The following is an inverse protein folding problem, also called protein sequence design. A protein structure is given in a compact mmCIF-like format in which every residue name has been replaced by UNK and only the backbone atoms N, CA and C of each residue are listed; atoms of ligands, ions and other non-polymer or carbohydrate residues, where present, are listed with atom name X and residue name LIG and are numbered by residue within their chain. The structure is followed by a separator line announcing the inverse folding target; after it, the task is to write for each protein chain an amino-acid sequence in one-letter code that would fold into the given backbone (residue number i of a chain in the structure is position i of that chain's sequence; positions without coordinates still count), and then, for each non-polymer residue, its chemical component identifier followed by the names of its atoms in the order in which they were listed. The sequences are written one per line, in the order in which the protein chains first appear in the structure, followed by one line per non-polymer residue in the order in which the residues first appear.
data_IF_322235291586
#
_entry.id   IF_322235291586
#
_cell.length_a   1.000
_cell.length_b   1.000
_cell.length_c   1.000
_cell.angle_alpha   90.00
_cell.angle_beta   90.00
_cell.angle_gamma   90.00
#
_symmetry.space_group_name_H-M   'P 1'
#
loop_
_entity.id
_entity.type
_entity.pdbx_description
1 polymer ?
#
# COMPACT_ATOMS: atom_id res chain seq x y z
N UNK A 1 -26.90 18.01 -67.55
CA UNK A 1 -25.49 18.36 -67.65
C UNK A 1 -25.10 18.07 -66.13
N UNK A 2 -23.63 17.64 -65.91
CA UNK A 2 -23.17 17.02 -64.94
C UNK A 2 -22.74 17.74 -63.50
N UNK A 3 -22.88 18.07 -62.24
CA UNK A 3 -22.93 18.00 -61.09
C UNK A 3 -21.90 16.98 -60.82
N UNK A 4 -20.29 17.74 -60.58
CA UNK A 4 -19.23 16.71 -59.92
C UNK A 4 -18.83 17.52 -59.05
N UNK A 5 -18.96 16.84 -57.61
CA UNK A 5 -18.18 16.78 -56.52
C UNK A 5 -16.51 17.24 -55.90
N UNK A 6 -16.87 17.95 -55.19
CA UNK A 6 -15.45 18.36 -54.23
C UNK A 6 -15.22 18.30 -52.96
N UNK A 7 -15.49 17.37 -51.82
CA UNK A 7 -15.03 16.50 -51.03
C UNK A 7 -14.04 17.92 -49.73
N UNK A 8 -15.02 17.31 -48.72
CA UNK A 8 -14.10 17.25 -47.27
C UNK A 8 -13.33 18.48 -46.96
N UNK A 9 -13.59 18.94 -45.60
CA UNK A 9 -12.85 18.90 -44.46
C UNK A 9 -13.72 19.41 -43.14
N UNK A 10 -13.42 18.87 -42.05
CA UNK A 10 -14.36 18.27 -40.91
C UNK A 10 -14.06 19.99 -39.77
N UNK A 11 -15.35 19.47 -39.20
CA UNK A 11 -15.61 20.12 -38.35
C UNK A 11 -14.62 19.65 -36.75
N UNK A 12 -13.95 20.79 -36.31
CA UNK A 12 -13.68 20.57 -35.16
C UNK A 12 -14.22 20.36 -33.92
N UNK A 13 -14.97 19.40 -33.29
CA UNK A 13 -15.73 19.96 -31.81
C UNK A 13 -14.54 19.85 -30.70
N UNK A 14 -14.22 20.17 -29.88
CA UNK A 14 -13.18 19.73 -28.47
C UNK A 14 -13.81 19.81 -27.88
N UNK A 15 -14.47 18.23 -27.36
CA UNK A 15 -14.81 17.86 -26.14
C UNK A 15 -14.09 17.89 -25.18
N UNK A 16 -13.98 17.95 -24.15
CA UNK A 16 -13.88 18.12 -22.64
C UNK A 16 -13.90 16.63 -22.57
N UNK A 17 -12.82 15.64 -22.69
CA UNK A 17 -12.85 14.25 -22.12
C UNK A 17 -12.49 14.79 -20.85
N UNK A 18 -13.38 14.14 -20.03
CA UNK A 18 -13.36 13.44 -18.96
C UNK A 18 -12.22 12.19 -18.95
N UNK A 19 -11.14 12.64 -18.71
CA UNK A 19 -10.38 11.08 -18.50
C UNK A 19 -10.71 9.45 -17.56
N UNK A 20 -11.69 9.27 -18.25
CA UNK A 20 -12.48 8.20 -17.40
C UNK A 20 -11.48 7.30 -16.80
N UNK A 21 -11.40 7.02 -15.47
CA UNK A 21 -10.95 5.76 -14.76
C UNK A 21 -10.55 4.55 -16.08
N UNK A 22 -10.00 4.37 -16.73
CA UNK A 22 -9.35 3.11 -17.70
C UNK A 22 -9.00 2.25 -17.05
N UNK A 23 -9.97 1.07 -16.71
CA UNK A 23 -9.45 -0.52 -15.92
C UNK A 23 -7.90 -0.75 -16.33
N UNK A 24 -7.03 -0.15 -15.92
CA UNK A 24 -5.43 -0.34 -15.12
C UNK A 24 -5.83 -1.94 -14.95
N UNK A 25 -5.17 -2.78 -15.47
CA UNK A 25 -5.18 -3.99 -14.62
C UNK A 25 -4.83 -3.48 -13.12
N UNK A 26 -5.53 -4.41 -12.70
CA UNK A 26 -5.50 -3.99 -10.83
C UNK A 26 -3.36 -4.25 -10.46
N UNK A 27 -3.18 -3.36 -10.30
CA UNK A 27 -1.52 -3.32 -10.37
C UNK A 27 -1.32 -3.48 -8.78
N UNK A 28 -0.71 -4.95 -9.05
CA UNK A 28 -0.70 -5.80 -7.91
C UNK A 28 0.67 -5.27 -7.37
N UNK A 29 0.52 -4.60 -6.39
CA UNK A 29 1.24 -3.89 -5.73
C UNK A 29 1.81 -4.92 -4.42
N UNK A 30 3.37 -5.20 -4.64
CA UNK A 30 4.50 -6.22 -3.77
C UNK A 30 4.05 -5.22 -2.17
N UNK A 31 4.22 -6.08 -1.50
CA UNK A 31 4.10 -5.45 0.17
C UNK A 31 4.55 -6.78 1.19
N UNK A 32 4.55 -6.28 2.29
CA UNK A 32 5.45 -6.83 3.35
C UNK A 32 4.51 -7.28 4.70
N UNK A 33 4.07 -8.52 4.47
CA UNK A 33 3.34 -9.04 5.98
C UNK A 33 3.76 -8.99 6.58
N UNK A 34 3.56 -8.25 8.29
CA UNK A 34 4.23 -8.94 9.25
C UNK A 34 3.15 -9.44 10.76
N UNK A 35 2.98 -10.68 10.19
CA UNK A 35 1.99 -11.29 11.19
C UNK A 35 2.14 -11.22 12.77
N UNK A 36 1.18 -10.69 13.38
CA UNK A 36 0.89 -10.73 15.11
C UNK A 36 1.59 -11.85 15.85
N UNK A 37 1.34 -13.17 14.95
CA UNK A 37 2.41 -14.21 15.49
C UNK A 37 4.09 -14.49 15.54
N UNK A 38 4.43 -14.36 16.24
CA UNK A 38 5.97 -14.67 16.52
C UNK A 38 6.34 -16.22 15.52
N UNK A 39 5.58 -17.02 15.15
CA UNK A 39 5.63 -18.53 14.65
C UNK A 39 5.94 -17.85 13.20
N UNK A 40 5.06 -17.53 12.70
CA UNK A 40 5.43 -16.80 11.42
C UNK A 40 6.14 -15.73 10.63
N UNK A 41 7.19 -16.06 10.16
CA UNK A 41 8.13 -15.21 9.74
C UNK A 41 7.49 -13.62 8.78
N UNK A 42 8.12 -12.41 8.79
CA UNK A 42 7.24 -11.34 7.62
C UNK A 42 7.53 -11.70 6.50
N UNK A 43 6.47 -11.71 5.27
CA UNK A 43 6.59 -12.10 3.94
C UNK A 43 6.26 -11.52 3.32
N UNK A 44 6.71 -11.52 1.51
CA UNK A 44 5.98 -10.54 0.56
C UNK A 44 4.99 -11.62 -0.04
N UNK A 45 3.66 -10.33 0.42
CA UNK A 45 2.40 -10.68 -0.26
C UNK A 45 1.96 -9.35 -1.60
N UNK A 46 1.27 -10.17 -2.32
CA UNK A 46 0.93 -9.11 -3.53
C UNK A 46 -0.57 -8.15 -3.15
N UNK A 47 -0.99 -7.05 -2.97
CA UNK A 47 -2.48 -6.39 -2.95
C UNK A 47 -3.23 -5.66 -4.13
N UNK A 48 -3.81 -6.08 -4.29
CA UNK A 48 -4.79 -5.54 -5.60
C UNK A 48 -5.33 -4.08 -4.96
N UNK A 49 -5.79 -3.48 -4.07
CA UNK A 49 -5.81 -2.52 -3.29
C UNK A 49 -6.69 -2.70 -2.08
N UNK A 50 -7.51 -1.85 -1.51
CA UNK A 50 -8.26 -1.43 -0.50
C UNK A 50 -8.68 -2.66 0.01
N UNK A 51 -9.83 -3.54 -1.07
CA UNK A 51 -10.14 -4.94 0.26
C UNK A 51 -9.43 -5.89 0.39
N UNK A 52 -7.90 -6.02 -0.12
CA UNK A 52 -6.73 -6.87 -0.02
C UNK A 52 -6.15 -6.38 1.68
N UNK A 53 -5.98 -5.09 1.26
CA UNK A 53 -5.06 -4.03 2.47
C UNK A 53 -6.20 -4.30 3.79
N UNK A 54 -7.77 -4.37 3.82
CA UNK A 54 -8.38 -4.86 4.98
C UNK A 54 -8.69 -5.87 5.44
N UNK A 55 -8.56 -7.07 4.47
CA UNK A 55 -8.32 -8.55 4.69
C UNK A 55 -7.25 -8.89 5.66
N UNK A 56 -6.05 -7.83 4.89
CA UNK A 56 -4.83 -8.33 5.83
C UNK A 56 -4.62 -7.73 7.10
N UNK A 57 -5.32 -6.81 7.65
CA UNK A 57 -5.35 -6.29 8.62
C UNK A 57 -6.62 -6.73 9.79
N UNK A 58 -7.44 -7.68 8.87
CA UNK A 58 -8.59 -8.11 9.54
C UNK A 58 -9.54 -7.18 10.01
N UNK A 59 -9.84 -6.17 8.82
CA UNK A 59 -10.70 -5.06 9.43
C UNK A 59 -10.57 -3.44 8.47
N UNK A 60 -10.75 -2.60 8.83
CA UNK A 60 -10.68 -1.00 8.43
C UNK A 60 -9.22 -0.74 8.50
N UNK A 61 -8.55 -0.35 7.70
CA UNK A 61 -7.61 0.45 7.68
C UNK A 61 -7.05 1.63 8.33
N UNK A 62 -5.62 1.79 8.67
CA UNK A 62 -5.28 3.17 8.84
C UNK A 62 -4.14 3.21 8.49
N UNK A 63 -3.67 4.13 7.92
CA UNK A 63 -2.51 4.51 7.19
C UNK A 63 -1.67 5.16 7.88
N UNK A 64 -0.49 4.40 8.28
CA UNK A 64 0.65 5.03 9.16
C UNK A 64 2.02 5.29 8.42
N UNK A 65 2.60 6.68 8.03
CA UNK A 65 3.18 7.04 7.31
C UNK A 65 4.37 6.97 7.66
N UNK A 66 5.85 6.12 7.26
CA UNK A 66 6.33 6.44 7.22
C UNK A 66 7.84 7.18 6.10
N UNK A 67 9.16 7.08 6.04
CA UNK A 67 9.63 8.26 5.49
C UNK A 67 9.42 7.66 3.76
N UNK A 68 9.36 6.61 3.40
CA UNK A 68 9.33 5.92 2.42
C UNK A 68 8.77 4.65 1.84
N UNK A 69 7.74 4.53 3.18
CA UNK A 69 6.78 3.70 3.16
C UNK A 69 5.43 4.07 3.84
N UNK A 70 4.58 3.16 3.58
CA UNK A 70 3.11 3.08 4.56
C UNK A 70 2.94 1.73 5.10
N UNK A 71 2.80 1.73 6.62
CA UNK A 71 2.36 0.53 7.41
C UNK A 71 0.88 0.92 7.33
N UNK A 72 0.08 -0.02 6.95
CA UNK A 72 -1.71 -0.40 7.05
C UNK A 72 -1.90 -1.12 8.54
N UNK A 73 -2.45 -0.20 9.33
CA UNK A 73 -2.93 -1.16 10.59
C UNK A 73 -4.05 -1.22 10.51
N UNK A 74 -4.50 -2.15 11.07
CA UNK A 74 -6.36 -2.16 11.72
C UNK A 74 -6.76 -1.04 12.75
N UNK A 75 -7.48 0.02 12.42
CA UNK A 75 -7.90 1.17 12.37
C UNK A 75 -8.70 0.94 14.39
N UNK A 76 -9.40 -0.08 13.87
CA UNK A 76 -10.07 -0.87 15.86
C UNK A 76 -9.46 -1.97 16.17
N UNK A 77 -8.21 -2.08 15.87
CA UNK A 77 -7.37 -3.19 16.17
C UNK A 77 -7.32 -2.99 18.18
N UNK A 78 -7.32 -1.94 18.64
CA UNK A 78 -7.11 -1.54 19.64
C UNK A 78 -8.00 -1.70 20.44
N UNK A 79 -9.37 -1.23 20.25
CA UNK A 79 -10.52 -1.07 20.63
C UNK A 79 -11.66 -2.21 20.46
N UNK A 80 -10.99 -3.19 19.98
CA UNK A 80 -11.44 -4.84 19.81
C UNK A 80 -10.52 -5.25 20.60
N UNK A 81 -9.66 -5.03 21.13
CA UNK A 81 -8.55 -6.00 21.87
C UNK A 81 -8.12 -7.35 20.97
N UNK A 82 -7.20 -6.38 19.95
CA UNK A 82 -6.34 -7.37 19.10
C UNK A 82 -4.76 -7.79 19.55
N UNK A 83 -4.08 -8.81 19.35
CA UNK A 83 -2.78 -9.21 20.29
C UNK A 83 -1.56 -8.57 19.93
N UNK A 84 -0.98 -7.65 21.32
CA UNK A 84 -0.02 -6.66 20.76
C UNK A 84 1.33 -7.41 19.38
N UNK A 85 1.48 -7.12 18.47
CA UNK A 85 2.28 -7.39 17.56
C UNK A 85 3.64 -6.80 17.34
N UNK A 86 4.55 -7.63 18.33
CA UNK A 86 5.85 -7.12 18.78
C UNK A 86 7.25 -7.08 17.78
N UNK A 87 6.46 -7.71 16.94
CA UNK A 87 7.80 -7.35 15.68
C UNK A 87 7.31 -5.92 14.68
N UNK A 88 5.78 -5.65 14.49
CA UNK A 88 5.43 -4.92 13.60
C UNK A 88 5.59 -2.89 14.46
N UNK A 89 5.73 -3.42 15.88
CA UNK A 89 5.35 -2.22 17.19
C UNK A 89 7.44 -2.09 17.12
N UNK A 90 8.11 -2.97 17.13
CA UNK A 90 9.38 -2.31 17.44
C UNK A 90 9.72 -2.25 15.71
N UNK A 91 9.67 -2.62 14.66
CA UNK A 91 9.81 -1.56 13.06
C UNK A 91 9.32 -0.14 13.27
N UNK A 92 8.29 -0.18 13.95
CA UNK A 92 7.47 1.15 13.31
C UNK A 92 8.13 2.34 14.24
N UNK A 93 8.08 1.97 15.63
CA UNK A 93 8.33 2.97 16.51
C UNK A 93 10.31 3.39 16.14
N UNK A 94 10.78 2.46 15.46
CA UNK A 94 12.34 2.31 14.99
C UNK A 94 12.66 3.09 13.73
N UNK A 95 11.69 3.22 13.20
CA UNK A 95 11.51 4.07 11.54
C UNK A 95 10.37 5.19 10.98
N UNK A 96 9.89 5.53 12.64
CA UNK A 96 9.15 6.49 12.65
C UNK A 96 9.33 7.54 14.04
N UNK A 97 10.03 8.42 14.03
CA UNK A 97 10.28 8.64 15.47
C UNK A 97 9.37 9.77 15.67
N UNK A 98 8.14 10.18 15.24
CA UNK A 98 7.12 10.47 15.55
C UNK A 98 5.98 9.88 16.38
N UNK A 99 5.78 8.37 16.61
CA UNK A 99 5.12 7.62 17.04
C UNK A 99 5.71 7.64 18.85
N UNK A 100 4.13 8.03 19.25
CA UNK A 100 4.17 7.83 20.59
C UNK A 100 4.96 6.72 21.09
N UNK A 101 5.80 6.94 21.90
CA UNK A 101 5.78 6.20 22.87
C UNK A 101 5.52 5.36 24.20
N UNK A 102 4.21 5.95 24.26
CA UNK A 102 3.23 5.72 25.00
C UNK A 102 1.90 4.42 24.32
N UNK A 103 2.16 4.59 22.74
CA UNK A 103 1.37 3.99 22.06
C UNK A 103 1.90 2.22 21.95
N UNK A 104 0.88 1.53 20.95
CA UNK A 104 1.53 0.60 20.77
C UNK A 104 0.98 -0.31 19.64
N UNK A 105 1.58 -0.99 18.56
CA UNK A 105 1.13 -1.60 17.39
C UNK A 105 0.41 -2.97 17.89
N UNK A 106 -1.24 -3.41 17.16
CA UNK A 106 -1.69 -4.50 17.50
C UNK A 106 -2.17 -4.91 16.06
N UNK A 107 -2.50 -6.44 16.36
CA UNK A 107 -2.56 -7.07 15.08
C UNK A 107 -1.99 -7.24 13.88
N UNK A 108 -2.26 -8.01 12.84
CA UNK A 108 -1.21 -8.02 11.57
C UNK A 108 -1.01 -6.75 10.81
N UNK A 109 -0.20 -6.55 10.69
CA UNK A 109 0.17 -5.29 9.44
C UNK A 109 0.88 -5.59 8.01
N UNK A 110 0.36 -4.70 7.54
CA UNK A 110 0.94 -4.83 5.90
C UNK A 110 1.84 -3.61 5.27
N UNK A 111 2.47 -3.52 4.98
CA UNK A 111 3.81 -2.88 4.52
C UNK A 111 3.61 -2.56 3.33
N UNK A 112 3.34 -1.26 2.39
CA UNK A 112 3.63 -1.05 1.21
C UNK A 112 4.64 -0.01 0.89
N UNK A 113 5.57 0.04 -0.26
CA UNK A 113 5.94 1.30 -0.18
C UNK A 113 5.34 2.60 -0.21
N UNK A 114 6.26 3.60 -0.37
CA UNK A 114 5.88 5.55 -0.63
C UNK A 114 4.60 5.57 -1.64
N UNK A 115 4.03 6.47 -1.81
CA UNK A 115 2.87 6.49 -2.77
C UNK A 115 3.99 7.16 -3.58
N UNK A 116 3.01 6.87 -5.27
CA UNK A 116 3.12 7.51 -6.89
C UNK A 116 2.86 9.48 -6.79
N UNK A 117 3.04 9.52 -7.69
CA UNK A 117 2.49 10.97 -8.23
C UNK A 117 0.79 11.47 -7.93
N UNK A 118 0.08 9.83 -7.88
CA UNK A 118 -1.30 10.23 -8.12
C UNK A 118 -1.57 9.50 -7.01
N UNK A 119 -1.07 9.23 -5.90
CA UNK A 119 -1.13 9.08 -4.91
C UNK A 119 -1.18 7.59 -4.41
N UNK A 120 -1.28 6.16 -5.72
CA UNK A 120 -1.50 4.99 -5.91
C UNK A 120 -0.77 4.76 -4.48
N UNK A 121 -0.04 3.56 -4.08
CA UNK A 121 0.70 2.58 -3.47
C UNK A 121 1.93 1.89 -3.97
N UNK A 122 3.16 2.25 -3.98
CA UNK A 122 4.06 1.43 -5.10
C UNK A 122 4.30 0.47 -3.86
N UNK A 123 5.24 -0.83 -4.75
CA UNK A 123 5.98 -1.55 -4.43
C UNK A 123 7.01 -1.69 -3.50
N UNK A 124 6.90 -2.95 -2.18
CA UNK A 124 8.10 -2.22 -0.95
C UNK A 124 9.29 -2.54 -1.75
N UNK A 125 10.41 -1.80 -1.16
CA UNK A 125 11.61 -1.87 -1.96
C UNK A 125 12.42 -2.70 -1.50
N UNK A 126 13.47 -3.43 -1.85
CA UNK A 126 14.59 -3.81 -1.44
C UNK A 126 14.88 -3.58 -0.20
N UNK A 127 15.35 -1.98 0.17
CA UNK A 127 16.01 -1.15 0.72
C UNK A 127 15.23 -1.55 2.17
N UNK A 128 13.54 -1.81 2.43
CA UNK A 128 12.63 -1.70 3.22
C UNK A 128 12.26 -2.80 3.64
N UNK A 129 12.74 -4.01 2.60
CA UNK A 129 12.58 -5.19 3.28
C UNK A 129 14.03 -5.41 3.82
N UNK A 130 15.19 -4.99 3.62
CA UNK A 130 16.65 -5.29 4.85
C UNK A 130 16.47 -4.26 5.98
N UNK A 131 16.21 -3.10 5.82
CA UNK A 131 15.25 -2.37 6.99
C UNK A 131 14.97 -3.30 8.12
N UNK A 132 13.64 -3.83 7.87
CA UNK A 132 13.01 -4.41 8.22
C UNK A 132 13.82 -5.88 9.04
N UNK A 133 14.80 -6.35 8.25
CA UNK A 133 15.18 -7.54 8.43
C UNK A 133 16.29 -6.98 9.72
N UNK A 134 17.03 -5.76 9.41
CA UNK A 134 18.08 -5.25 10.03
C UNK A 134 17.55 -4.95 11.82
N UNK A 135 16.34 -4.63 11.71
CA UNK A 135 15.41 -4.04 12.79
C UNK A 135 15.15 -5.71 13.41
N UNK A 136 14.59 -6.49 13.00
CA UNK A 136 13.87 -7.55 13.53
C UNK A 136 15.37 -8.71 13.64
N UNK A 137 16.30 -8.31 13.44
CA UNK A 137 17.35 -9.64 13.32
C UNK A 137 17.15 -10.71 11.97
N UNK A 138 16.50 -10.39 11.43
CA UNK A 138 15.77 -11.58 10.57
C UNK A 138 16.63 -11.24 8.95
N UNK A 139 16.36 -12.53 8.43
CA UNK A 139 17.10 -12.92 7.10
C UNK A 139 15.97 -13.25 5.58
N UNK A 140 15.75 -12.33 5.82
CA UNK A 140 14.54 -12.70 4.67
C UNK A 140 14.84 -12.30 3.01
N UNK A 141 14.85 -12.45 2.53
CA UNK A 141 15.12 -13.25 0.65
C UNK A 141 13.98 -12.73 -0.09
N UNK A 142 14.27 -11.69 -1.07
CA UNK A 142 13.10 -11.10 -2.21
C UNK A 142 13.31 -11.87 -3.04
#
# INVERSE_FOLDING_TARGET
MSAQSCSLLHVRQGGTAARRHQHRRSEMTKALMIPTTTDELPHIVETTGLADLQKAVEGFVEAVPGEDFTAWVNEEGKITGMPFNPRADRFLHLSIPELSTFDCIVGPVIITGGVDEDGDNTDITPELVERVNDYLGLSLSL
#
